data_IF_305259870387
#
_entry.id   IF_305259870387
#
_cell.length_a   1.000
_cell.length_b   1.000
_cell.length_c   1.000
_cell.angle_alpha   90.00
_cell.angle_beta   90.00
_cell.angle_gamma   90.00
#
_symmetry.space_group_name_H-M   'P 1'
#
loop_
_entity.id
_entity.type
_entity.pdbx_description
1 polymer ?
#
# COMPACT_ATOMS: atom_id res chain seq x y z
N UNK A 1 64.24 14.42 -11.34
CA UNK A 1 63.45 15.16 -11.97
C UNK A 1 62.20 14.02 -11.43
N UNK A 2 62.12 14.37 -9.74
CA UNK A 2 60.73 15.00 -9.93
C UNK A 2 59.18 13.71 -10.09
N UNK A 3 58.70 12.94 -9.45
CA UNK A 3 57.98 12.87 -8.94
C UNK A 3 56.54 12.46 -9.03
N UNK A 4 56.32 11.39 -8.09
CA UNK A 4 55.11 10.68 -7.94
C UNK A 4 53.79 11.75 -8.45
N UNK A 5 52.77 11.27 -8.32
CA UNK A 5 50.66 11.30 -7.55
C UNK A 5 49.51 10.10 -8.26
N UNK A 6 50.19 9.00 -8.39
CA UNK A 6 48.76 8.24 -7.48
C UNK A 6 47.73 8.64 -7.37
N UNK A 7 47.15 8.36 -8.74
CA UNK A 7 45.37 8.09 -8.69
C UNK A 7 44.95 6.55 -8.17
N UNK A 8 44.56 7.39 -6.67
CA UNK A 8 43.15 6.51 -5.97
C UNK A 8 42.29 6.23 -6.83
N UNK A 9 42.00 5.00 -7.20
CA UNK A 9 40.34 5.13 -8.04
C UNK A 9 40.40 4.17 -6.65
N UNK A 10 39.55 4.88 -5.85
CA UNK A 10 38.54 4.60 -4.59
C UNK A 10 37.21 3.71 -5.64
N UNK A 11 37.10 2.17 -4.86
CA UNK A 11 35.98 1.40 -5.66
C UNK A 11 34.68 2.34 -4.71
N UNK A 12 33.92 2.00 -5.88
CA UNK A 12 32.06 1.75 -5.13
C UNK A 12 31.62 0.72 -5.82
N UNK A 13 31.66 -0.50 -5.05
CA UNK A 13 31.36 -1.85 -5.80
C UNK A 13 29.92 -1.54 -5.67
N UNK A 14 29.00 -0.89 -7.04
CA UNK A 14 27.50 -1.29 -6.99
C UNK A 14 27.37 -2.45 -6.31
N UNK A 15 26.59 -2.73 -5.40
CA UNK A 15 25.82 -3.50 -4.28
C UNK A 15 24.73 -4.46 -5.55
N UNK A 16 25.25 -5.65 -5.96
CA UNK A 16 24.48 -6.28 -6.72
C UNK A 16 23.40 -6.36 -5.84
N UNK A 17 22.10 -5.50 -7.00
CA UNK A 17 20.84 -5.41 -6.53
C UNK A 17 20.13 -7.51 -6.77
N UNK A 18 20.16 -7.87 -5.43
CA UNK A 18 19.55 -9.01 -5.57
C UNK A 18 18.01 -8.29 -5.26
N UNK A 19 17.27 -9.41 -6.35
CA UNK A 19 16.10 -9.06 -5.81
C UNK A 19 15.35 -10.34 -5.29
N UNK A 20 15.99 -9.90 -3.77
CA UNK A 20 15.30 -10.35 -2.74
C UNK A 20 14.02 -10.43 -2.86
N UNK A 21 13.23 -11.60 -3.33
CA UNK A 21 11.94 -12.31 -3.25
C UNK A 21 11.86 -11.55 -1.82
N UNK A 22 11.67 -10.91 -1.33
CA UNK A 22 11.15 -10.70 0.48
C UNK A 22 9.61 -11.12 -0.17
N UNK A 23 10.00 -12.44 0.36
CA UNK A 23 8.64 -13.28 1.26
C UNK A 23 8.82 -12.34 2.84
N UNK A 24 8.55 -11.37 2.77
CA UNK A 24 7.84 -10.38 3.76
C UNK A 24 6.87 -10.88 3.75
N UNK A 25 6.26 -11.56 5.36
CA UNK A 25 5.12 -12.59 5.52
C UNK A 25 4.35 -11.34 5.19
N UNK A 26 3.02 -11.75 4.15
CA UNK A 26 2.15 -11.20 3.39
C UNK A 26 1.11 -11.49 4.40
N UNK A 27 0.15 -10.00 4.84
CA UNK A 27 -1.06 -10.49 5.69
C UNK A 27 -1.85 -9.90 4.76
N UNK A 28 -2.84 -10.45 4.62
CA UNK A 28 -4.56 -10.05 4.12
C UNK A 28 -5.06 -9.02 5.40
N UNK A 29 -5.84 -8.13 4.95
CA UNK A 29 -6.30 -7.24 5.53
C UNK A 29 -7.65 -6.46 4.83
N UNK A 30 -8.91 -6.18 5.18
CA UNK A 30 -9.85 -5.21 4.95
C UNK A 30 -9.67 -4.25 5.45
N UNK A 31 -10.41 -3.67 4.71
CA UNK A 31 -10.99 -2.25 4.58
C UNK A 31 -12.47 -1.81 4.24
N UNK A 32 -13.70 -1.66 5.18
CA UNK A 32 -15.08 -1.22 4.82
C UNK A 32 -15.04 -0.02 4.57
N UNK A 33 -15.41 0.23 3.15
CA UNK A 33 -15.49 1.47 2.33
C UNK A 33 -16.69 2.28 3.22
N UNK A 34 -16.54 3.56 2.80
CA UNK A 34 -17.39 4.40 3.58
C UNK A 34 -18.10 5.60 2.08
N UNK A 35 -19.15 5.92 2.28
CA UNK A 35 -19.63 6.38 1.03
C UNK A 35 -18.87 7.58 0.25
N UNK A 36 -18.71 8.81 1.41
CA UNK A 36 -17.36 9.86 0.83
C UNK A 36 -16.09 10.03 1.63
N UNK A 37 -16.20 9.05 2.58
CA UNK A 37 -14.74 9.40 3.66
C UNK A 37 -13.26 8.39 3.53
N UNK A 38 -13.41 7.93 2.41
CA UNK A 38 -12.27 7.22 2.25
C UNK A 38 -11.03 7.87 1.59
N UNK A 39 -9.88 8.24 2.35
CA UNK A 39 -8.70 8.39 2.28
C UNK A 39 -8.49 9.07 0.78
N UNK A 40 -9.06 8.17 0.00
CA UNK A 40 -8.51 7.96 -1.71
C UNK A 40 -9.19 8.81 -2.17
N UNK A 41 -9.53 9.44 -3.35
CA UNK A 41 -10.47 9.83 -3.83
C UNK A 41 -11.03 9.30 -4.64
N UNK A 42 -12.57 9.69 -4.78
CA UNK A 42 -13.60 8.94 -5.30
C UNK A 42 -13.15 8.86 -6.78
N UNK A 43 -13.61 7.38 -7.17
CA UNK A 43 -14.08 7.48 -8.55
C UNK A 43 -14.91 6.02 -8.87
N UNK A 44 -15.18 6.56 -10.74
CA UNK A 44 -16.12 5.41 -11.09
C UNK A 44 -15.95 4.28 -11.20
N UNK A 45 -14.95 4.33 -11.42
CA UNK A 45 -14.52 2.90 -11.59
C UNK A 45 -13.37 1.75 -11.24
N UNK A 46 -14.12 0.70 -10.87
CA UNK A 46 -13.11 -0.67 -9.94
C UNK A 46 -11.47 -0.01 -9.99
N UNK A 47 -11.57 -0.26 -11.51
CA UNK A 47 -10.02 -0.75 -11.72
C UNK A 47 -9.38 0.66 -11.73
N UNK A 48 -9.76 2.22 -11.76
CA UNK A 48 -9.03 3.24 -11.57
C UNK A 48 -8.96 3.39 -9.95
N UNK A 49 -10.39 2.79 -8.74
CA UNK A 49 -9.99 2.80 -7.71
C UNK A 49 -8.77 1.79 -7.20
N UNK A 50 -8.51 1.08 -7.64
CA UNK A 50 -7.34 0.26 -7.62
C UNK A 50 -6.05 0.88 -7.55
N UNK A 51 -5.98 1.35 -8.78
CA UNK A 51 -4.75 2.12 -9.14
C UNK A 51 -4.59 3.71 -7.99
N UNK A 52 -5.95 4.28 -7.79
CA UNK A 52 -5.67 5.01 -6.62
C UNK A 52 -5.52 5.00 -5.53
N UNK A 53 -6.04 3.63 -4.81
CA UNK A 53 -5.81 3.12 -3.95
C UNK A 53 -4.46 2.67 -3.56
N UNK A 54 -3.67 1.86 -4.67
CA UNK A 54 -2.34 1.78 -4.48
C UNK A 54 -1.20 3.12 -4.45
N UNK A 55 -1.96 3.96 -4.93
CA UNK A 55 -0.53 5.17 -5.24
C UNK A 55 -1.41 6.38 -3.71
N UNK A 56 -2.14 6.13 -3.40
CA UNK A 56 -2.14 6.45 -2.08
C UNK A 56 -1.26 5.95 -1.32
N UNK A 57 -1.29 4.69 -0.94
CA UNK A 57 -0.61 4.08 -0.10
C UNK A 57 1.13 4.00 -0.51
N UNK A 58 1.24 4.02 -1.88
CA UNK A 58 2.80 4.50 -2.50
C UNK A 58 3.06 5.59 -1.57
N UNK A 59 2.02 6.84 -1.46
CA UNK A 59 2.50 8.34 -1.65
C UNK A 59 2.93 8.15 0.28
N UNK A 60 2.35 7.20 1.17
CA UNK A 60 2.73 6.95 2.40
C UNK A 60 3.64 6.51 2.83
N UNK A 61 4.30 5.40 1.91
CA UNK A 61 5.40 4.63 2.02
C UNK A 61 4.93 3.33 2.56
N UNK A 62 3.79 3.15 2.23
CA UNK A 62 3.09 1.47 2.54
C UNK A 62 3.00 0.32 1.46
N UNK A 63 3.42 -0.36 1.65
CA UNK A 63 3.59 -1.21 0.28
C UNK A 63 2.05 -2.10 0.24
N UNK A 64 1.14 -1.91 -0.56
CA UNK A 64 -0.22 -2.89 -0.86
C UNK A 64 -0.27 -3.32 -2.12
N UNK A 65 -0.71 -4.64 -2.06
CA UNK A 65 -0.45 -5.73 -3.24
C UNK A 65 -2.17 -6.05 -3.40
N UNK A 66 -1.92 -7.28 -4.45
CA UNK A 66 -3.59 -8.38 -4.53
C UNK A 66 -5.16 -7.32 -4.36
N UNK A 67 -4.98 -6.00 -4.16
CA UNK A 67 -6.07 -5.21 -4.22
C UNK A 67 -7.82 -6.01 -4.74
N UNK A 68 -8.15 -6.35 -4.36
CA UNK A 68 -9.81 -6.62 -4.44
C UNK A 68 -10.64 -5.75 -3.98
N UNK A 69 -11.72 -5.30 -4.82
CA UNK A 69 -12.87 -4.82 -4.10
C UNK A 69 -13.90 -5.83 -4.53
N UNK A 70 -14.75 -5.88 -3.45
CA UNK A 70 -16.51 -6.98 -3.25
C UNK A 70 -16.98 -5.69 -2.92
N UNK A 71 -18.71 -6.38 -2.74
CA UNK A 71 -19.45 -5.59 -2.04
C UNK A 71 -20.21 -6.81 -0.70
N UNK A 72 -19.62 -7.27 -0.21
CA UNK A 72 -20.37 -8.26 1.22
C UNK A 72 -20.02 -7.44 1.76
N UNK A 73 -19.97 -6.30 2.45
CA UNK A 73 -19.28 -5.76 3.34
C UNK A 73 -21.23 -5.55 4.19
N UNK A 74 -21.42 -4.70 5.62
CA UNK A 74 -23.10 -4.54 5.91
C UNK A 74 -23.14 -3.02 5.42
N UNK A 75 -23.83 -2.66 4.53
CA UNK A 75 -23.97 -1.11 4.00
C UNK A 75 -24.95 -0.53 5.32
N UNK A 76 -24.85 1.04 5.81
CA UNK A 76 -25.05 1.54 6.68
C UNK A 76 -26.10 2.38 6.05
N UNK A 77 -27.54 2.21 6.37
CA UNK A 77 -28.29 3.58 6.14
C UNK A 77 -28.48 4.67 6.97
N UNK A 78 -27.67 5.57 6.62
CA UNK A 78 -27.65 6.90 7.00
C UNK A 78 -27.49 7.92 5.72
N UNK A 79 -27.54 9.14 5.95
CA UNK A 79 -27.17 10.42 5.40
C UNK A 79 -25.42 11.17 5.53
N UNK A 80 -24.67 10.61 6.00
CA UNK A 80 -23.21 10.73 6.43
C UNK A 80 -22.59 9.96 5.41
N UNK A 81 -21.11 10.91 5.43
CA UNK A 81 -19.95 10.02 4.57
C UNK A 81 -19.37 9.32 4.82
N UNK A 82 -19.43 9.10 6.87
CA UNK A 82 -18.47 7.54 7.04
C UNK A 82 -19.86 6.45 7.31
N UNK A 83 -20.87 6.84 7.25
CA UNK A 83 -21.79 5.63 6.65
C UNK A 83 -21.32 4.80 5.48
N UNK A 84 -20.85 3.35 6.14
CA UNK A 84 -20.25 2.22 5.53
C UNK A 84 -21.25 1.86 4.27
N UNK A 85 -20.91 2.24 2.98
CA UNK A 85 -21.63 1.55 1.67
C UNK A 85 -21.60 0.11 1.61
N UNK A 86 -21.08 -0.54 2.39
CA UNK A 86 -21.44 -2.02 2.07
C UNK A 86 -20.24 -2.45 0.69
N UNK A 87 -19.37 -2.16 0.45
CA UNK A 87 -18.08 -2.35 -0.67
C UNK A 87 -16.83 -2.32 0.59
N UNK A 88 -16.38 -3.60 0.24
CA UNK A 88 -14.87 -3.54 0.50
C UNK A 88 -13.61 -3.70 0.03
N UNK A 89 -12.57 -3.51 0.55
CA UNK A 89 -11.30 -3.22 -0.31
C UNK A 89 -10.51 -4.08 0.85
N UNK A 90 -10.11 -5.35 0.09
CA UNK A 90 -9.23 -6.62 0.73
C UNK A 90 -8.04 -6.42 -0.03
N UNK A 91 -6.68 -6.58 0.75
CA UNK A 91 -5.23 -6.84 -0.18
C UNK A 91 -4.24 -7.27 0.98
N UNK A 92 -3.25 -7.46 0.13
CA UNK A 92 -2.18 -7.95 1.13
C UNK A 92 -1.09 -6.48 1.27
N UNK A 93 -0.35 -6.63 2.94
CA UNK A 93 0.45 -6.13 2.91
C UNK A 93 1.85 -6.65 3.53
N UNK A 94 3.22 -6.17 3.72
CA UNK A 94 3.85 -6.51 4.42
C UNK A 94 3.39 -6.26 6.04
N UNK A 95 3.74 -7.78 6.84
CA UNK A 95 3.96 -7.41 7.91
C UNK A 95 4.17 -6.31 8.47
N UNK A 96 5.53 -5.58 8.25
CA UNK A 96 6.10 -4.59 8.99
C UNK A 96 5.06 -3.10 8.60
N UNK A 97 4.44 -3.39 8.02
CA UNK A 97 3.65 -2.25 7.39
C UNK A 97 2.37 -2.34 8.41
N UNK A 98 1.48 -3.77 8.75
CA UNK A 98 0.54 -4.07 9.08
C UNK A 98 0.17 -2.99 10.44
N UNK A 99 1.03 -2.60 11.28
CA UNK A 99 0.54 -1.47 12.43
C UNK A 99 -0.02 -0.07 11.49
N UNK A 100 1.33 -0.19 10.64
CA UNK A 100 0.66 1.31 9.68
C UNK A 100 -0.54 1.33 9.35
N UNK A 101 -0.86 0.44 8.44
CA UNK A 101 -2.09 0.22 7.69
C UNK A 101 -3.35 0.34 8.74
N UNK A 102 -3.65 -0.05 9.67
CA UNK A 102 -4.77 -0.37 10.64
C UNK A 102 -4.80 1.67 11.11
N UNK A 103 -3.94 2.39 11.49
CA UNK A 103 -4.48 3.56 11.38
C UNK A 103 -5.20 4.18 10.49
N UNK A 104 -5.35 3.46 9.20
CA UNK A 104 -6.32 3.66 8.35
C UNK A 104 -7.76 3.26 8.04
N UNK A 105 -7.77 2.55 8.83
CA UNK A 105 -8.54 1.86 9.40
C UNK A 105 -8.79 0.33 8.83
N UNK A 106 -7.53 0.04 8.24
CA UNK A 106 -7.71 -1.45 7.81
C UNK A 106 -7.79 -2.66 9.02
N UNK A 107 -7.92 -3.67 8.83
CA UNK A 107 -8.04 -4.89 9.69
C UNK A 107 -7.70 -5.89 9.42
N UNK A 108 -7.07 -6.82 9.93
CA UNK A 108 -6.56 -7.93 9.67
C UNK A 108 -7.87 -8.97 9.03
N UNK A 109 -7.51 -10.01 8.05
CA UNK A 109 -8.99 -10.64 7.31
C UNK A 109 -8.39 -12.02 7.24
N UNK A 110 -8.73 -12.79 7.33
CA UNK A 110 -8.21 -14.17 7.62
C UNK A 110 -9.69 -14.93 7.24
#
# INVERSE_FOLDING_TARGET
>A
MKQFILHIFIGLTFLACSKDDDATDRVFVLYNQTYCSDPWEPVENKHKLIDRIKNYFESVNIGIADIKIDNKGTPQFCNACHCLSGNRVIATVSKDDLDAIKEFGFQEYN
#
